data_IF_536136909977
#
_entry.id   IF_536136909977
#
_cell.length_a   1.000
_cell.length_b   1.000
_cell.length_c   1.000
_cell.angle_alpha   90.00
_cell.angle_beta   90.00
_cell.angle_gamma   90.00
#
_symmetry.space_group_name_H-M   'P 1'
#
loop_
_entity.id
_entity.type
_entity.pdbx_description
1 polymer ?
#
# COMPACT_ATOMS: atom_id res chain seq x y z
N UNK A 1 -10.80 4.35 -14.11
CA UNK A 1 -10.18 3.35 -14.98
C UNK A 1 -8.89 2.83 -14.07
N UNK A 2 -7.33 3.75 -14.39
CA UNK A 2 -6.27 3.09 -14.35
C UNK A 2 -6.33 2.91 -13.08
N UNK A 3 -6.74 3.84 -12.05
CA UNK A 3 -6.45 3.68 -10.63
C UNK A 3 -7.35 2.95 -9.68
N UNK A 4 -8.25 2.77 -10.31
CA UNK A 4 -9.26 1.93 -9.81
C UNK A 4 -9.52 0.45 -9.94
N UNK A 5 -8.67 -0.04 -11.07
CA UNK A 5 -8.33 -1.04 -11.39
C UNK A 5 -7.15 -1.56 -10.61
N UNK A 6 -5.70 -0.91 -10.06
CA UNK A 6 -4.99 -0.87 -9.03
C UNK A 6 -5.47 -1.03 -7.59
N UNK A 7 -6.37 -0.49 -7.80
CA UNK A 7 -7.14 -0.38 -6.25
C UNK A 7 -7.96 -1.63 -5.94
N UNK A 8 -8.02 -2.47 -7.21
CA UNK A 8 -9.37 -3.44 -7.56
C UNK A 8 -8.35 -4.60 -7.36
N UNK A 9 -7.12 -4.63 -7.72
CA UNK A 9 -6.14 -5.90 -7.25
C UNK A 9 -5.66 -5.83 -6.10
N UNK A 10 -5.23 -4.53 -5.25
CA UNK A 10 -4.58 -4.62 -4.59
C UNK A 10 -5.62 -5.11 -3.17
N UNK A 11 -6.84 -4.95 -2.98
CA UNK A 11 -7.91 -5.66 -2.59
C UNK A 11 -7.79 -7.27 -3.05
N UNK A 12 -7.85 -7.58 -4.00
CA UNK A 12 -8.00 -9.37 -4.47
C UNK A 12 -6.25 -9.78 -3.65
N UNK A 13 -5.77 -9.23 -3.97
CA UNK A 13 -3.87 -9.44 -3.21
C UNK A 13 -4.50 -9.69 -1.67
N UNK A 14 -4.97 -8.87 -0.93
CA UNK A 14 -5.73 -8.92 0.45
C UNK A 14 -6.02 -10.37 0.71
N UNK A 15 -7.21 -10.41 0.17
CA UNK A 15 -7.81 -11.39 -0.26
C UNK A 15 -7.22 -12.79 -0.40
N UNK A 16 -6.46 -13.03 -1.02
CA UNK A 16 -5.68 -13.77 -1.22
C UNK A 16 -4.58 -14.35 0.06
N UNK A 17 -3.88 -12.88 0.40
CA UNK A 17 -3.62 -13.07 1.85
C UNK A 17 -3.97 -13.78 2.77
N UNK A 18 -5.20 -13.46 2.91
CA UNK A 18 -5.98 -13.83 4.19
C UNK A 18 -6.08 -15.36 4.11
N UNK A 19 -6.19 -15.88 2.97
CA UNK A 19 -6.60 -17.09 2.13
C UNK A 19 -4.85 -18.22 2.82
N UNK A 20 -3.44 -17.80 2.06
CA UNK A 20 -2.75 -18.25 2.22
C UNK A 20 -1.77 -18.07 2.96
N UNK A 21 -2.04 -16.94 3.81
CA UNK A 21 -1.48 -16.57 4.96
C UNK A 21 0.65 -16.48 4.14
N UNK A 22 0.25 -15.54 3.12
CA UNK A 22 1.49 -15.55 2.27
C UNK A 22 2.24 -13.81 2.36
N UNK A 23 2.86 -12.97 3.56
CA UNK A 23 3.04 -12.22 3.34
C UNK A 23 3.79 -11.22 2.66
N UNK A 24 4.48 -11.59 1.67
CA UNK A 24 4.71 -11.02 0.48
C UNK A 24 3.87 -10.15 -0.60
N UNK A 25 2.85 -10.81 -0.06
CA UNK A 25 1.73 -10.20 -0.60
C UNK A 25 1.04 -8.99 -0.04
N UNK A 26 1.29 -8.49 1.27
CA UNK A 26 1.35 -7.18 1.29
C UNK A 26 2.08 -6.30 1.02
N UNK A 27 3.04 -6.34 0.73
CA UNK A 27 4.25 -5.66 -0.24
C UNK A 27 3.53 -5.35 -1.39
N UNK A 28 3.03 -6.55 -2.30
CA UNK A 28 2.49 -6.43 -3.56
C UNK A 28 0.60 -5.46 -3.13
N UNK A 29 0.27 -5.58 -2.21
CA UNK A 29 -0.84 -4.28 -2.13
C UNK A 29 -0.05 -3.27 -2.15
N UNK A 30 1.29 -3.04 -1.26
CA UNK A 30 0.98 -1.58 -1.28
C UNK A 30 2.02 -0.92 -2.22
N UNK A 31 2.42 -2.06 -3.46
CA UNK A 31 2.85 -1.41 -4.80
C UNK A 31 1.79 -0.90 -5.36
N UNK A 32 0.31 -2.04 -5.57
CA UNK A 32 -0.33 -1.04 -6.21
C UNK A 32 -1.23 -0.45 -6.01
N UNK A 33 -1.26 -0.13 -4.33
CA UNK A 33 -2.10 1.41 -3.91
C UNK A 33 -0.98 2.08 -4.00
N UNK A 34 0.31 2.23 -4.32
CA UNK A 34 1.09 3.12 -4.86
C UNK A 34 1.06 3.84 -6.22
N UNK A 35 0.71 2.45 -6.86
CA UNK A 35 0.30 2.80 -8.36
C UNK A 35 -0.95 3.08 -8.75
N UNK A 36 -1.91 2.71 -7.59
CA UNK A 36 -3.31 3.86 -7.84
C UNK A 36 -2.90 5.20 -7.92
N UNK A 37 -2.44 5.52 -6.88
CA UNK A 37 -2.32 7.16 -6.41
C UNK A 37 -1.48 7.82 -7.54
N UNK A 38 -0.27 7.21 -7.65
CA UNK A 38 0.55 7.85 -8.95
C UNK A 38 -0.86 7.79 -10.42
N UNK A 39 -1.48 6.68 -10.57
CA UNK A 39 -2.70 6.95 -12.01
C UNK A 39 -3.76 7.61 -11.89
N UNK A 40 -3.91 8.12 -10.55
CA UNK A 40 -4.50 9.35 -10.04
C UNK A 40 -3.98 10.73 -10.12
N UNK A 41 -3.05 10.52 -10.59
CA UNK A 41 -2.14 11.90 -10.71
C UNK A 41 -2.10 13.22 -8.95
N UNK A 42 -2.15 11.71 -8.03
CA UNK A 42 -2.50 12.50 -6.55
C UNK A 42 -0.89 11.76 -5.98
N UNK A 43 -0.41 13.27 -4.83
CA UNK A 43 0.52 12.56 -4.01
C UNK A 43 0.20 13.23 -2.77
N UNK A 44 -0.61 12.67 -1.96
CA UNK A 44 -1.22 12.73 -0.26
C UNK A 44 0.51 12.41 0.39
N UNK A 45 0.09 11.97 1.74
CA UNK A 45 0.61 11.66 2.54
C UNK A 45 1.25 10.11 2.64
N UNK A 46 0.03 9.34 2.11
CA UNK A 46 -0.04 8.14 1.94
C UNK A 46 0.50 7.55 0.83
N UNK A 47 1.15 8.55 -0.09
CA UNK A 47 1.86 8.48 -1.21
C UNK A 47 3.36 8.46 -0.76
N UNK A 48 3.85 9.02 -0.12
CA UNK A 48 5.14 9.35 0.79
C UNK A 48 5.59 8.14 1.56
N UNK A 49 4.41 7.59 2.59
CA UNK A 49 4.42 6.58 3.43
C UNK A 49 4.57 5.57 2.66
N UNK A 50 3.74 5.19 1.78
CA UNK A 50 4.15 3.89 0.50
C UNK A 50 5.61 3.89 0.02
N UNK A 51 6.17 5.07 -0.35
CA UNK A 51 7.26 4.79 -1.09
C UNK A 51 8.37 5.00 0.17
N UNK A 52 8.07 5.07 1.29
CA UNK A 52 8.75 5.15 2.42
C UNK A 52 9.05 3.44 2.61
N UNK A 53 8.04 2.53 2.84
CA UNK A 53 7.76 1.10 3.24
C UNK A 53 8.87 0.69 1.74
N UNK A 54 7.96 1.10 0.58
CA UNK A 54 9.03 0.25 -0.58
C UNK A 54 10.40 0.53 -0.29
N UNK A 55 10.90 1.60 0.29
CA UNK A 55 12.74 2.27 -0.20
C UNK A 55 13.11 1.18 0.83
N UNK A 56 12.71 0.76 2.43
CA UNK A 56 13.08 -0.14 3.65
C UNK A 56 13.30 -1.38 2.52
N UNK A 57 11.93 -1.81 1.97
CA UNK A 57 11.99 -3.03 1.56
C UNK A 57 13.12 -3.53 0.65
N UNK A 58 13.78 -2.65 -0.35
CA UNK A 58 14.76 -2.57 -1.54
C UNK A 58 15.81 -2.48 -0.67
N UNK A 59 15.83 -1.67 0.65
CA UNK A 59 17.09 -1.68 1.35
C UNK A 59 17.67 -2.38 2.50
N UNK A 60 16.79 -3.37 2.52
CA UNK A 60 16.42 -4.29 3.89
C UNK A 60 17.78 -5.25 4.07
N UNK A 61 18.30 -5.27 5.24
CA UNK A 61 19.07 -6.08 5.84
C UNK A 61 18.64 -7.47 5.91
N UNK A 62 17.69 -7.34 5.81
CA UNK A 62 16.70 -8.54 6.38
C UNK A 62 15.06 -8.03 7.01
N UNK A 63 14.30 -9.38 6.32
CA UNK A 63 12.77 -9.45 6.08
C UNK A 63 12.60 -10.67 6.82
N UNK A 64 11.25 -10.84 7.38
CA UNK A 64 11.13 -11.54 7.49
C UNK A 64 9.33 -11.60 8.14
N UNK A 65 8.51 -13.26 8.04
CA UNK A 65 7.33 -13.15 8.45
C UNK A 65 6.78 -13.38 9.77
N UNK A 66 5.99 -12.90 10.58
CA UNK A 66 5.89 -13.70 11.88
C UNK A 66 4.06 -13.28 12.24
N UNK A 67 3.46 -14.04 12.33
CA UNK A 67 2.15 -14.03 12.94
C UNK A 67 1.02 -13.34 11.78
N UNK A 68 1.08 -13.91 10.62
CA UNK A 68 0.59 -13.24 9.52
C UNK A 68 0.78 -11.77 9.56
N UNK A 69 2.22 -11.20 9.67
CA UNK A 69 2.87 -9.99 9.28
C UNK A 69 3.91 -10.03 8.72
N UNK A 70 4.19 -9.19 7.98
CA UNK A 70 5.46 -8.61 7.06
C UNK A 70 6.36 -8.10 7.70
N UNK A 71 7.56 -8.51 8.58
CA UNK A 71 8.48 -7.34 9.03
C UNK A 71 9.88 -6.82 8.25
N UNK A 72 10.01 -5.77 8.47
CA UNK A 72 10.93 -5.14 7.23
C UNK A 72 11.76 -4.37 8.49
N UNK A 73 12.94 -4.54 8.33
CA UNK A 73 14.08 -4.13 9.02
C UNK A 73 14.82 -3.05 8.46
N UNK A 74 15.35 -2.03 9.12
CA UNK A 74 16.25 -1.14 8.20
C UNK A 74 18.07 -1.19 8.75
N UNK A 75 19.04 -1.07 8.45
CA UNK A 75 19.91 -1.06 8.76
C UNK A 75 20.59 -0.59 10.32
N UNK A 76 19.32 0.11 10.61
CA UNK A 76 19.72 0.19 12.12
C UNK A 76 18.93 -0.52 13.09
N UNK A 77 18.11 -1.84 12.70
CA UNK A 77 17.09 -2.54 13.33
C UNK A 77 15.92 -1.97 13.31
N UNK A 78 15.65 -0.71 13.33
CA UNK A 78 14.26 -0.04 13.28
C UNK A 78 12.74 -1.37 12.27
N UNK A 79 12.07 -1.60 13.19
CA UNK A 79 11.11 -2.41 12.74
C UNK A 79 9.82 -2.07 11.83
N UNK A 80 9.39 -1.69 10.78
CA UNK A 80 8.34 -1.48 9.57
C UNK A 80 7.55 -2.95 9.95
N UNK A 81 6.52 -2.55 10.51
CA UNK A 81 5.26 -3.72 10.12
C UNK A 81 4.25 -3.85 9.32
N UNK A 82 3.93 -4.57 8.04
CA UNK A 82 2.76 -4.87 8.02
C UNK A 82 2.15 -5.74 8.20
N UNK A 83 0.44 -5.68 7.70
CA UNK A 83 0.04 -6.49 8.22
C UNK A 83 -1.49 -6.53 7.45
N UNK A 84 -2.77 -7.40 7.02
CA UNK A 84 -3.66 -7.25 6.71
C UNK A 84 -4.43 -5.86 6.78
N UNK A 85 -4.51 -5.41 7.99
CA UNK A 85 -5.49 -4.33 8.88
C UNK A 85 -4.77 -3.40 8.41
N UNK A 86 -3.26 -2.88 8.12
CA UNK A 86 -2.80 -1.84 7.92
C UNK A 86 -3.02 -1.55 6.75
N UNK A 87 -3.17 -2.50 5.70
CA UNK A 87 -3.05 -3.17 3.80
C UNK A 87 -4.36 -2.57 3.80
N UNK A 88 -5.74 -2.77 4.73
CA UNK A 88 -6.49 -2.49 4.34
C UNK A 88 -7.24 -1.12 4.74
N UNK A 89 -6.29 -0.19 5.85
CA UNK A 89 -6.83 0.87 5.80
C UNK A 89 -5.60 1.81 4.46
N UNK A 90 -4.87 1.42 4.46
CA UNK A 90 -4.36 1.76 2.67
C UNK A 90 -4.66 2.14 1.60
N UNK A 91 -6.09 0.96 1.52
CA UNK A 91 -6.41 0.65 0.04
C UNK A 91 -7.94 1.94 0.25
N UNK A 92 -8.64 1.92 1.80
CA UNK A 92 -9.35 2.71 1.80
C UNK A 92 -9.10 4.71 2.10
N UNK A 93 -7.92 4.33 2.38
CA UNK A 93 -7.56 6.03 2.76
C UNK A 93 -7.44 6.49 1.08
N UNK A 94 -6.49 5.46 0.15
CA UNK A 94 -5.87 5.51 -0.80
C UNK A 94 -7.68 5.75 -2.16
N UNK A 95 -8.48 5.05 -1.77
CA UNK A 95 -9.94 5.48 -2.10
C UNK A 95 -10.40 6.68 -1.66
N UNK A 96 -10.37 7.63 -0.82
CA UNK A 96 -11.21 8.55 -0.04
C UNK A 96 -10.14 9.76 -1.23
N UNK A 97 -8.77 9.52 -0.60
CA UNK A 97 -7.80 10.80 -2.00
C UNK A 97 -8.11 10.85 -3.16
N UNK A 98 -8.33 9.69 -3.71
CA UNK A 98 -8.13 9.69 -5.42
C UNK A 98 -10.05 10.48 -5.45
N UNK A 99 -11.17 10.24 -4.80
CA UNK A 99 -12.61 10.27 -4.23
C UNK A 99 -12.84 11.76 -4.37
N UNK A 100 -11.94 12.28 -3.35
CA UNK A 100 -12.09 13.87 -2.73
C UNK A 100 -11.14 14.71 -4.16
N UNK A 101 -10.26 13.80 -4.62
CA UNK A 101 -9.46 14.55 -5.93
C UNK A 101 -10.17 14.60 -7.24
N UNK A 102 -11.20 13.49 -7.60
CA UNK A 102 -11.96 13.69 -8.40
C UNK A 102 -13.06 14.32 -8.55
N UNK A 103 -13.21 14.65 -7.29
CA UNK A 103 -14.46 15.96 -7.00
C UNK A 103 -14.08 17.30 -6.90
N UNK A 104 -12.78 17.36 -6.70
CA UNK A 104 -12.25 19.07 -6.81
C UNK A 104 -12.26 19.33 -8.46
N UNK A 105 -11.71 18.28 -9.43
CA UNK A 105 -11.58 18.54 -10.77
C UNK A 105 -13.00 18.83 -11.64
N UNK A 106 -14.02 18.10 -11.15
CA UNK A 106 -15.12 18.48 -11.77
C UNK A 106 -15.94 19.74 -10.85
N UNK A 107 -15.34 19.92 -10.49
CA UNK A 107 -16.01 21.28 -9.59
C UNK A 107 -15.53 22.70 -9.67
N UNK A 108 -14.04 22.47 -10.27
CA UNK A 108 -13.41 23.91 -11.31
C UNK A 108 -12.98 24.77 -9.92
N UNK A 109 -12.24 23.53 -8.63
CA UNK A 109 -12.05 24.45 -7.68
C UNK A 109 -10.03 23.52 -7.74
#
# INVERSE_FOLDING_TARGET
MKADSHLGIAAELLKTFALVDEPKLLLACVEEVRKALRAAGIRPELARTLDRILSKHRESPMEFSRSGKLIIADDRFLLETLDGAKIAAFIEEARREIGTHGRELLTGR
#
